data_IF_324825172453
#
_entry.id   IF_324825172453
#
_cell.length_a   1.000
_cell.length_b   1.000
_cell.length_c   1.000
_cell.angle_alpha   90.00
_cell.angle_beta   90.00
_cell.angle_gamma   90.00
#
_symmetry.space_group_name_H-M   'P 1'
#
loop_
_entity.id
_entity.type
_entity.pdbx_description
1 polymer ?
#
# COMPACT_ATOMS: atom_id res chain seq x y z
N UNK A 1 -12.93 -4.19 -23.43
CA UNK A 1 -12.95 -5.07 -21.88
C UNK A 1 -11.87 -4.61 -20.65
N UNK A 2 -11.99 -4.17 -19.96
CA UNK A 2 -11.30 -3.37 -18.47
C UNK A 2 -10.18 -5.05 -18.08
N UNK A 3 -10.76 -5.71 -18.12
CA UNK A 3 -9.43 -6.93 -17.74
C UNK A 3 -8.39 -7.46 -19.01
N UNK A 4 -7.50 -7.36 -18.56
CA UNK A 4 -5.98 -7.41 -19.74
C UNK A 4 -6.34 -6.36 -20.88
N UNK A 5 -6.40 -5.63 -20.81
CA UNK A 5 -6.69 -4.76 -21.81
C UNK A 5 -4.93 -4.32 -22.22
N UNK A 6 -4.27 -4.33 -21.63
CA UNK A 6 -2.41 -4.05 -21.88
C UNK A 6 -1.86 -5.23 -21.91
N UNK A 7 -0.80 -5.47 -23.36
CA UNK A 7 0.28 -6.40 -22.80
C UNK A 7 1.24 -6.40 -21.99
N UNK A 8 1.72 -5.44 -21.22
CA UNK A 8 2.40 -5.42 -20.49
C UNK A 8 2.40 -4.24 -19.73
N UNK A 9 3.39 -4.03 -18.18
CA UNK A 9 3.04 -2.65 -17.62
C UNK A 9 3.49 -1.03 -18.20
N UNK A 10 4.78 -1.23 -19.19
CA UNK A 10 5.16 -0.27 -19.96
C UNK A 10 3.81 0.06 -21.18
N UNK A 11 3.04 -0.83 -21.56
CA UNK A 11 1.64 -0.23 -22.40
C UNK A 11 1.16 0.36 -21.62
N UNK A 12 0.53 -0.39 -20.38
CA UNK A 12 -0.53 -0.10 -19.74
C UNK A 12 0.21 1.84 -18.62
N UNK A 13 1.36 2.08 -18.40
CA UNK A 13 1.75 3.02 -17.78
C UNK A 13 1.72 4.16 -19.07
N UNK A 14 1.88 3.82 -20.08
CA UNK A 14 1.92 4.87 -21.65
C UNK A 14 0.96 5.34 -21.93
N UNK A 15 -0.09 4.29 -22.11
CA UNK A 15 -1.64 4.76 -22.46
C UNK A 15 -2.30 5.27 -21.36
N UNK A 16 -1.74 5.11 -20.16
CA UNK A 16 -2.66 6.02 -19.07
C UNK A 16 -2.32 7.36 -18.25
N UNK A 17 -1.34 7.61 -19.02
CA UNK A 17 -0.67 8.84 -18.65
C UNK A 17 -1.28 10.28 -18.78
N UNK A 18 -2.53 10.09 -19.77
CA UNK A 18 -3.15 11.29 -19.75
C UNK A 18 -4.61 11.26 -18.59
N UNK A 19 -4.64 10.16 -18.35
CA UNK A 19 -5.94 10.01 -17.07
C UNK A 19 -6.06 11.38 -16.55
N UNK A 20 -7.68 11.24 -15.85
CA UNK A 20 -7.45 12.59 -14.99
C UNK A 20 -6.25 11.60 -13.78
N UNK A 21 -6.17 13.27 -13.16
CA UNK A 21 -5.12 13.11 -12.35
C UNK A 21 -5.18 12.20 -10.47
N UNK A 22 -6.70 12.67 -10.43
CA UNK A 22 -7.54 12.26 -9.38
C UNK A 22 -7.64 10.78 -9.28
N UNK A 23 -8.08 9.74 -10.86
CA UNK A 23 -8.33 8.90 -11.06
C UNK A 23 -6.89 8.05 -11.28
N UNK A 24 -5.72 8.51 -11.61
CA UNK A 24 -4.49 8.01 -11.26
C UNK A 24 -3.72 7.76 -10.22
N UNK A 25 -4.01 8.93 -9.36
CA UNK A 25 -3.34 8.43 -8.01
C UNK A 25 -4.49 7.27 -7.13
N UNK A 26 -5.39 6.38 -7.40
CA UNK A 26 -5.81 5.38 -7.63
C UNK A 26 -4.76 4.24 -8.13
N UNK A 27 -4.22 4.45 -8.55
CA UNK A 27 -3.09 3.30 -9.57
C UNK A 27 -2.04 2.56 -8.41
N UNK A 28 -1.95 1.72 -8.71
CA UNK A 28 -1.44 0.57 -7.86
C UNK A 28 -0.24 -0.09 -8.31
N UNK A 29 -0.27 0.39 -10.00
CA UNK A 29 0.44 -0.47 -10.73
C UNK A 29 1.26 0.98 -11.46
N UNK A 30 2.63 0.76 -11.68
CA UNK A 30 3.29 1.37 -12.58
C UNK A 30 4.26 0.71 -13.94
N UNK A 31 5.53 0.96 -13.97
CA UNK A 31 5.99 0.24 -15.36
C UNK A 31 7.01 -1.07 -14.97
N UNK A 32 7.21 -0.72 -13.93
CA UNK A 32 8.18 -2.36 -13.27
C UNK A 32 7.05 -3.56 -12.62
N UNK A 33 5.71 -2.81 -12.24
CA UNK A 33 4.47 -3.88 -12.25
C UNK A 33 3.78 -3.64 -10.78
N UNK A 34 2.81 -4.50 -10.47
CA UNK A 34 1.78 -4.41 -9.47
C UNK A 34 2.67 -4.18 -8.06
N UNK A 35 2.41 -3.28 -7.30
CA UNK A 35 3.03 -2.66 -6.22
C UNK A 35 2.54 -3.64 -4.93
N UNK A 36 4.09 -4.00 -4.77
CA UNK A 36 2.85 -4.63 -2.91
C UNK A 36 2.56 -4.03 -2.14
N UNK A 37 1.33 -4.96 -1.67
CA UNK A 37 0.32 -4.60 -0.59
C UNK A 37 1.18 -4.19 1.15
N UNK A 38 2.30 -4.02 1.13
CA UNK A 38 2.82 -3.95 2.05
C UNK A 38 3.57 -2.29 2.30
N UNK A 39 3.60 -2.03 0.74
CA UNK A 39 3.98 -0.11 0.71
C UNK A 39 2.86 0.30 0.97
N UNK A 40 1.65 0.09 0.45
CA UNK A 40 0.50 0.67 0.89
C UNK A 40 -0.33 1.20 2.14
N UNK A 41 0.38 -0.15 2.70
CA UNK A 41 0.02 -0.33 4.54
C UNK A 41 0.95 0.49 4.73
N UNK A 42 2.09 1.29 4.64
CA UNK A 42 3.09 1.63 5.77
C UNK A 42 2.95 2.90 5.12
N UNK A 43 2.69 3.84 6.34
CA UNK A 43 2.82 5.06 6.31
C UNK A 43 4.09 5.56 5.61
N UNK A 44 4.56 5.96 4.50
CA UNK A 44 5.84 6.69 4.12
C UNK A 44 5.55 8.09 4.60
N UNK A 45 7.00 8.20 5.60
CA UNK A 45 7.15 9.17 6.06
C UNK A 45 7.93 10.82 4.82
N UNK A 46 8.16 10.32 3.77
CA UNK A 46 8.68 11.08 2.82
C UNK A 46 7.43 11.65 2.23
N UNK A 47 7.36 12.99 2.94
CA UNK A 47 5.89 13.78 2.12
C UNK A 47 6.37 14.30 0.68
N UNK A 48 7.24 13.98 0.06
CA UNK A 48 7.45 14.34 -0.82
C UNK A 48 7.02 13.31 -2.18
N UNK A 49 6.57 12.93 -2.56
CA UNK A 49 5.99 12.01 -3.04
C UNK A 49 4.43 12.06 -3.33
N UNK A 50 3.62 12.77 -4.31
CA UNK A 50 2.12 12.49 -4.68
C UNK A 50 1.75 10.95 -5.09
N UNK A 51 2.53 10.13 -3.93
CA UNK A 51 2.10 8.77 -4.58
C UNK A 51 0.83 8.08 -3.73
N UNK A 52 0.71 7.11 -4.47
CA UNK A 52 -0.39 6.21 -3.70
C UNK A 52 -0.39 5.83 -2.38
N UNK A 53 0.60 5.60 -1.62
CA UNK A 53 1.34 5.53 -0.32
C UNK A 53 1.78 6.68 0.55
N UNK A 54 1.60 8.04 -0.11
CA UNK A 54 1.51 9.23 0.75
C UNK A 54 0.66 9.47 1.57
N UNK A 55 0.73 9.67 2.74
CA UNK A 55 -0.27 10.08 4.11
C UNK A 55 -1.68 10.84 3.24
N UNK A 56 -1.31 11.87 2.68
CA UNK A 56 -2.32 12.96 2.21
C UNK A 56 -3.54 12.11 0.89
N UNK A 57 -2.38 10.91 0.56
CA UNK A 57 -3.60 10.14 -0.52
C UNK A 57 -4.28 9.06 0.34
N UNK A 58 -3.91 8.71 1.47
CA UNK A 58 -3.99 7.80 2.96
C UNK A 58 -5.88 8.37 3.14
N UNK A 59 -5.51 9.97 3.59
CA UNK A 59 -6.48 10.17 3.71
C UNK A 59 -7.65 10.88 2.79
N UNK A 60 -7.33 10.96 1.54
CA UNK A 60 -8.16 11.38 0.44
C UNK A 60 -8.72 9.96 -0.11
N UNK A 61 -8.37 8.52 0.20
CA UNK A 61 -9.23 7.62 0.53
C UNK A 61 -10.20 7.04 1.38
N UNK A 62 -9.85 7.93 2.16
CA UNK A 62 -10.82 7.61 3.27
C UNK A 62 -12.07 8.81 2.60
N UNK A 63 -11.95 9.30 2.59
CA UNK A 63 -13.49 10.73 2.34
C UNK A 63 -14.33 9.27 0.92
N UNK A 64 -15.80 9.78 1.41
CA UNK A 64 -16.83 8.70 0.48
C UNK A 64 -16.49 8.97 -0.85
N UNK A 65 -16.27 9.81 -1.50
CA UNK A 65 -16.67 10.13 -2.97
C UNK A 65 -15.18 10.24 -3.32
N UNK A 66 -13.95 10.62 -3.21
CA UNK A 66 -12.94 10.30 -3.63
C UNK A 66 -12.50 9.53 -3.13
N UNK A 67 -12.48 8.34 -2.06
CA UNK A 67 -12.43 7.30 -2.16
C UNK A 67 -12.93 6.16 -2.98
N UNK A 68 -14.12 6.52 -3.23
CA UNK A 68 -14.80 5.76 -4.67
C UNK A 68 -14.20 5.86 -5.92
N UNK A 69 -13.90 7.02 -6.47
CA UNK A 69 -12.56 7.27 -7.52
C UNK A 69 -11.68 6.76 -7.67
N UNK A 70 -10.95 6.72 -6.17
CA UNK A 70 -9.40 6.23 -5.95
C UNK A 70 -9.82 4.63 -6.28
N UNK A 71 -10.15 4.55 -5.74
CA UNK A 71 -10.85 2.46 -5.37
C UNK A 71 -11.12 2.21 -6.71
N UNK A 72 -11.73 2.98 -7.79
CA UNK A 72 -11.97 2.58 -9.22
C UNK A 72 -10.67 2.30 -9.94
N UNK A 73 -10.00 3.30 -9.41
CA UNK A 73 -8.56 3.90 -10.39
C UNK A 73 -7.59 2.05 -10.31
N UNK A 74 -7.74 1.88 -8.52
CA UNK A 74 -7.25 0.73 -8.20
C UNK A 74 -7.41 -0.27 -8.15
N UNK A 75 -8.57 -0.74 -8.52
CA UNK A 75 -9.27 -1.99 -9.69
C UNK A 75 -8.93 -1.77 -10.42
N UNK A 76 -8.77 -0.98 -11.99
CA UNK A 76 -8.68 -0.85 -12.79
C UNK A 76 -7.10 -1.32 -13.03
N UNK A 77 -6.00 -0.56 -12.54
CA UNK A 77 -5.08 -0.82 -12.13
C UNK A 77 -4.08 -2.42 -12.30
N UNK A 78 -5.43 -2.54 -11.05
CA UNK A 78 -5.25 -4.19 -10.87
C UNK A 78 -5.04 -4.91 -11.52
N UNK A 79 -6.24 -5.04 -12.59
CA UNK A 79 -6.84 -6.00 -13.12
C UNK A 79 -6.55 -5.73 -14.91
N UNK A 80 -5.46 -4.50 -15.12
CA UNK A 80 -5.62 -3.98 -16.56
C UNK A 80 -4.77 -4.31 -16.90
N UNK A 81 -3.87 -5.48 -16.63
CA UNK A 81 -2.76 -6.42 -17.03
C UNK A 81 -2.96 -7.59 -16.37
N UNK A 82 -2.03 -8.41 -17.05
CA UNK A 82 -1.79 -10.10 -16.81
C UNK A 82 -0.67 -10.14 -16.65
N UNK A 83 0.41 -9.54 -16.19
CA UNK A 83 1.94 -10.48 -15.91
C UNK A 83 2.07 -11.17 -15.02
N UNK A 84 3.16 -12.50 -15.57
CA UNK A 84 3.62 -13.49 -14.67
C UNK A 84 3.92 -13.15 -13.38
N UNK A 85 4.45 -12.13 -13.54
CA UNK A 85 5.22 -11.92 -12.04
C UNK A 85 4.60 -10.93 -10.98
N UNK A 86 3.29 -10.88 -11.19
CA UNK A 86 2.24 -10.38 -10.26
C UNK A 86 2.11 -11.32 -8.99
N UNK A 87 2.40 -10.85 -8.05
CA UNK A 87 2.26 -11.77 -6.75
C UNK A 87 0.56 -12.05 -6.43
N UNK A 88 0.29 -12.93 -6.34
CA UNK A 88 -0.93 -13.29 -6.13
C UNK A 88 -1.61 -12.77 -4.76
N UNK A 89 -0.78 -12.45 -3.79
CA UNK A 89 -1.03 -12.52 -2.19
C UNK A 89 -1.66 -10.88 -2.69
N UNK A 90 -1.03 -9.69 -3.27
CA UNK A 90 -0.83 -8.74 -3.15
C UNK A 90 -2.43 -8.36 -4.15
N UNK A 91 -2.21 -9.15 -5.32
CA UNK A 91 -3.76 -8.72 -6.16
C UNK A 91 -4.90 -9.07 -5.63
N UNK A 92 -4.82 -9.96 -4.69
CA UNK A 92 -6.40 -10.15 -3.87
C UNK A 92 -6.66 -9.34 -2.89
N UNK A 93 -5.06 -8.92 -1.87
CA UNK A 93 -5.44 -7.53 -1.01
C UNK A 93 -5.84 -6.30 -1.41
N UNK A 94 -5.17 -5.97 -2.76
CA UNK A 94 -5.42 -4.24 -3.39
C UNK A 94 -6.61 -4.63 -4.08
N UNK A 95 -7.32 -5.85 -4.69
CA UNK A 95 -8.64 -6.60 -4.92
C UNK A 95 -9.53 -5.74 -3.71
N UNK A 96 -9.22 -6.24 -2.96
CA UNK A 96 -10.23 -6.42 -1.48
C UNK A 96 -10.53 -4.91 -0.69
N UNK A 97 -9.23 -4.54 -1.15
CA UNK A 97 -9.08 -2.85 -0.43
C UNK A 97 -9.70 -1.93 -1.13
N UNK A 98 -9.69 -1.83 -2.76
CA UNK A 98 -10.39 -1.57 -3.72
C UNK A 98 -11.54 -1.32 -3.82
N UNK A 99 -12.30 -2.56 -3.54
CA UNK A 99 -13.86 -2.97 -3.03
C UNK A 99 -14.24 -2.03 -1.79
N UNK A 100 -13.44 -2.31 -1.01
CA UNK A 100 -13.99 -1.18 0.31
C UNK A 100 -13.97 -0.15 0.28
N UNK A 101 -13.08 0.57 -0.75
CA UNK A 101 -13.14 1.86 -1.16
C UNK A 101 -14.03 2.37 -2.28
N UNK A 102 -14.41 1.39 -2.89
CA UNK A 102 -15.56 1.78 -3.79
C UNK A 102 -16.87 1.95 -2.91
N UNK A 103 -17.00 0.98 -2.03
CA UNK A 103 -18.48 1.25 -1.01
C UNK A 103 -18.77 2.59 -0.04
N UNK A 104 -17.22 2.97 0.05
CA UNK A 104 -17.09 4.41 0.21
C UNK A 104 -16.83 3.96 1.69
N UNK A 105 -16.35 3.11 2.28
CA UNK A 105 -15.59 2.62 3.32
C UNK A 105 -14.11 2.63 3.98
N UNK A 106 -13.40 3.35 2.65
CA UNK A 106 -12.13 4.30 2.71
C UNK A 106 -11.68 4.49 4.64
N UNK A 107 -12.91 4.73 5.09
CA UNK A 107 -12.14 5.49 6.31
C UNK A 107 -12.29 3.94 7.29
N UNK A 108 -12.47 3.20 7.03
CA UNK A 108 -12.39 1.33 7.69
C UNK A 108 -10.77 1.26 7.50
N UNK A 109 -10.24 1.27 6.19
CA UNK A 109 -8.90 0.67 5.59
C UNK A 109 -7.92 1.94 6.30
N UNK A 110 -8.12 3.04 6.49
CA UNK A 110 -7.79 4.46 7.39
C UNK A 110 -7.65 3.91 8.77
N UNK A 111 -8.53 3.66 9.05
CA UNK A 111 -8.59 3.09 10.57
C UNK A 111 -7.57 1.67 11.12
N UNK A 112 -7.60 0.49 10.13
CA UNK A 112 -6.42 -0.58 10.21
C UNK A 112 -5.26 -0.04 9.56
N UNK A 113 -4.78 0.74 8.86
CA UNK A 113 -3.45 1.06 8.65
C UNK A 113 -2.99 2.01 10.27
N UNK A 114 -3.71 2.70 10.70
CA UNK A 114 -3.42 3.66 11.94
C UNK A 114 -3.38 2.58 13.12
N UNK A 115 -3.62 1.51 13.06
CA UNK A 115 -3.75 0.44 14.38
C UNK A 115 -2.91 -0.18 13.68
N UNK A 116 -2.01 -0.78 12.81
CA UNK A 116 -0.80 -1.24 12.44
C UNK A 116 -0.12 -1.14 12.44
N UNK A 117 0.13 0.62 12.58
CA UNK A 117 1.20 1.55 12.65
C UNK A 117 1.57 1.57 14.23
N UNK A 118 -0.01 1.45 14.71
CA UNK A 118 0.53 1.73 16.50
C UNK A 118 1.00 0.64 17.22
N UNK A 119 0.52 -0.62 16.26
CA UNK A 119 0.94 -1.76 17.26
C UNK A 119 2.33 -1.87 16.68
N UNK A 120 3.07 -1.73 15.56
CA UNK A 120 4.16 -1.95 15.03
C UNK A 120 5.08 -1.08 15.90
N UNK A 121 5.21 -0.05 16.14
CA UNK A 121 5.59 0.55 17.21
C UNK A 121 5.73 0.39 18.75
N UNK A 122 4.60 0.07 18.90
CA UNK A 122 4.75 -0.84 20.15
C UNK A 122 5.36 -1.82 20.23
N UNK A 123 5.58 -2.38 19.80
CA UNK A 123 5.80 -3.64 19.16
C UNK A 123 7.95 -3.69 19.51
N UNK A 124 7.98 -2.63 18.50
CA UNK A 124 9.31 -1.99 18.51
C UNK A 124 10.17 -1.49 19.62
N UNK A 125 9.20 -0.47 20.34
CA UNK A 125 9.83 -0.22 21.43
C UNK A 125 9.63 -0.94 22.97
N UNK A 126 8.46 -1.87 22.95
CA UNK A 126 7.99 -2.38 24.09
C UNK A 126 8.97 -3.92 24.15
N UNK A 127 9.16 -4.20 23.52
CA UNK A 127 9.54 -6.13 23.25
C UNK A 127 10.81 -5.63 23.83
N UNK A 128 11.69 -4.73 22.97
CA UNK A 128 13.39 -4.97 23.48
C UNK A 128 13.62 -4.13 24.90
N UNK A 129 12.52 -3.75 25.13
CA UNK A 129 13.16 -3.10 26.62
C UNK A 129 12.74 -4.53 27.56
N UNK A 130 11.75 -5.58 26.90
CA UNK A 130 11.15 -6.94 27.79
C UNK A 130 12.44 -7.64 27.45
N UNK A 131 13.06 -7.54 26.47
CA UNK A 131 14.53 -8.41 26.61
C UNK A 131 15.56 -7.95 27.10
N UNK A 132 15.75 -6.35 27.10
CA UNK A 132 16.72 -5.65 27.94
C UNK A 132 16.78 -6.46 29.28
N UNK A 133 16.10 -6.58 30.18
CA UNK A 133 15.94 -7.37 30.67
C UNK A 133 16.60 -8.70 31.23
N UNK A 134 16.92 -9.16 30.16
CA UNK A 134 17.54 -10.49 30.34
C UNK A 134 19.21 -10.26 29.58
N UNK A 135 19.46 -9.60 28.62
CA UNK A 135 20.69 -9.90 28.02
C UNK A 135 20.78 -8.23 27.24
N UNK A 136 21.80 -7.23 27.57
CA UNK A 136 22.14 -6.48 26.67
C UNK A 136 22.20 -6.15 25.05
N UNK A 137 23.53 -6.95 24.76
CA UNK A 137 23.30 -7.20 23.28
C UNK A 137 22.73 -7.89 22.62
N UNK A 138 21.49 -8.20 23.14
CA UNK A 138 20.20 -9.21 22.59
C UNK A 138 19.10 -7.99 22.05
N UNK A 139 19.22 -7.02 23.31
CA UNK A 139 18.04 -5.87 22.56
C UNK A 139 18.54 -5.20 20.82
N UNK A 140 19.64 -4.57 20.62
CA UNK A 140 19.62 -4.29 19.44
C UNK A 140 20.17 -4.84 18.31
N UNK A 141 20.18 -6.52 18.44
CA UNK A 141 19.79 -7.38 17.57
C UNK A 141 18.50 -8.01 17.66
N UNK A 142 18.00 -8.05 18.14
CA UNK A 142 16.01 -7.99 17.94
C UNK A 142 14.97 -6.75 17.55
N UNK A 143 15.83 -5.81 18.14
CA UNK A 143 14.80 -4.78 17.47
C UNK A 143 15.68 -4.34 15.89
N UNK A 144 16.90 -4.44 15.49
CA UNK A 144 17.12 -4.88 14.04
C UNK A 144 16.54 -5.86 13.55
N UNK A 145 16.10 -7.18 13.80
CA UNK A 145 15.28 -7.86 13.64
C UNK A 145 13.60 -8.08 13.26
N UNK A 146 13.49 -6.80 14.07
CA UNK A 146 12.16 -6.63 14.05
C UNK A 146 11.70 -5.41 13.32
N UNK A 147 12.75 -4.56 13.38
CA UNK A 147 12.49 -3.34 12.53
C UNK A 147 12.41 -4.38 10.61
N UNK A 148 13.69 -5.07 10.31
CA UNK A 148 14.01 -5.55 9.00
C UNK A 148 12.05 -6.42 9.07
N UNK A 149 11.53 -6.55 9.94
CA UNK A 149 10.15 -7.46 9.24
C UNK A 149 9.23 -6.86 9.72
N UNK A 150 9.08 -5.84 10.04
CA UNK A 150 8.15 -4.51 10.11
C UNK A 150 8.20 -3.81 9.36
N UNK A 151 9.18 -2.76 8.81
CA UNK A 151 9.36 -2.01 8.05
C UNK A 151 10.04 -3.23 6.78
N UNK A 152 8.97 -3.55 6.34
CA UNK A 152 9.35 -4.37 4.90
C UNK A 152 10.92 -3.52 3.75
N UNK A 153 11.73 -3.73 3.73
CA UNK A 153 12.76 -3.02 3.34
C UNK A 153 12.71 -2.42 2.03
N UNK A 154 13.16 -1.40 2.22
CA UNK A 154 13.16 -0.13 0.98
C UNK A 154 14.00 -0.56 0.01
#
# INVERSE_FOLDING_TARGET
>A
MFINQYHDNTEFNQSTQNYPTLFRLGFVRDQFGLKSWTIEWIFSDDIEDLDADGVIIQVLRALPIIGVILGIGKLYSVWSTDTLEDNRKDKIILTLTGIIEICGLGIITLIMKILYHALAHILIFCLPRLVHRRNSDAEDNFREHLISQLSCEL
#
